data_IF_494471271463
#
_entry.id   IF_494471271463
#
_cell.length_a   1.000
_cell.length_b   1.000
_cell.length_c   1.000
_cell.angle_alpha   90.00
_cell.angle_beta   90.00
_cell.angle_gamma   90.00
#
_symmetry.space_group_name_H-M   'P 1'
#
loop_
_entity.id
_entity.type
_entity.pdbx_description
1 polymer ?
#
# COMPACT_ATOMS: atom_id res chain seq x y z
N UNK A 1 4.59 30.94 18.78
CA UNK A 1 4.71 30.77 17.93
C UNK A 1 4.41 29.25 17.83
N UNK A 2 3.28 28.95 17.20
CA UNK A 2 3.00 27.33 17.21
C UNK A 2 2.61 27.50 15.85
N UNK A 3 3.31 26.74 15.16
CA UNK A 3 3.36 26.37 13.78
C UNK A 3 3.03 25.44 14.16
N UNK A 4 1.72 24.70 13.12
CA UNK A 4 1.39 23.31 13.61
C UNK A 4 1.57 22.20 12.59
N UNK A 5 2.49 23.17 11.50
CA UNK A 5 3.51 22.08 10.49
C UNK A 5 4.52 22.32 10.60
N UNK A 6 5.48 20.96 10.95
CA UNK A 6 6.63 21.25 11.24
C UNK A 6 7.35 20.76 9.64
N UNK A 7 7.69 21.82 8.70
CA UNK A 7 8.13 21.75 7.44
C UNK A 7 9.49 21.08 7.64
N UNK A 8 9.90 20.12 7.24
CA UNK A 8 11.05 19.29 6.80
C UNK A 8 11.03 19.30 5.57
N UNK A 9 12.53 18.91 4.94
CA UNK A 9 12.27 19.57 3.49
C UNK A 9 11.72 18.66 2.48
N UNK A 10 11.10 17.51 2.95
CA UNK A 10 10.73 16.78 2.26
C UNK A 10 8.96 17.22 2.43
N UNK A 11 8.50 17.97 3.41
CA UNK A 11 7.17 18.34 3.38
C UNK A 11 7.07 19.73 2.44
N UNK A 12 8.28 21.04 2.12
CA UNK A 12 8.65 21.77 1.24
C UNK A 12 8.38 21.25 0.10
N UNK A 13 9.06 20.34 -0.20
CA UNK A 13 9.00 19.31 -1.61
C UNK A 13 7.81 18.99 -2.03
N UNK A 14 6.92 19.05 -1.42
CA UNK A 14 5.61 17.95 -1.82
C UNK A 14 4.64 19.35 -2.05
N UNK A 15 5.10 20.08 -1.30
CA UNK A 15 4.21 21.72 -1.41
C UNK A 15 4.77 22.31 -2.41
N UNK A 16 5.76 22.60 -2.99
CA UNK A 16 6.79 22.67 -4.23
C UNK A 16 5.73 22.26 -5.98
N UNK A 17 5.78 21.09 -5.28
CA UNK A 17 5.14 19.70 -6.50
C UNK A 17 3.55 20.15 -6.58
N UNK A 18 3.02 20.39 -5.54
CA UNK A 18 1.54 20.31 -5.58
C UNK A 18 0.92 21.47 -6.33
N UNK A 19 1.90 22.89 -5.79
CA UNK A 19 1.90 24.35 -6.36
C UNK A 19 1.83 24.09 -8.02
N UNK A 20 2.90 23.31 -8.26
CA UNK A 20 3.48 22.96 -10.00
C UNK A 20 2.08 22.49 -10.43
N UNK A 21 1.74 21.41 -9.79
CA UNK A 21 0.38 20.53 -10.11
C UNK A 21 -0.85 21.20 -10.29
N UNK A 22 -1.35 22.14 -9.43
CA UNK A 22 -2.43 23.11 -9.56
C UNK A 22 -2.29 23.80 -10.70
N UNK A 23 -1.41 24.89 -10.73
CA UNK A 23 -0.68 25.37 -11.95
C UNK A 23 -1.04 24.88 -13.34
N UNK A 24 -1.34 23.65 -13.45
CA UNK A 24 -0.87 22.53 -14.83
C UNK A 24 0.10 23.01 -15.37
N UNK A 25 0.96 23.08 -14.23
CA UNK A 25 2.87 22.70 -15.00
C UNK A 25 3.52 21.81 -15.42
N UNK A 26 3.01 20.77 -14.70
CA UNK A 26 3.48 19.10 -15.00
C UNK A 26 2.86 18.51 -16.32
N UNK A 27 1.79 19.34 -16.41
CA UNK A 27 1.34 19.08 -18.18
C UNK A 27 2.45 19.13 -19.30
N UNK A 28 3.41 20.48 -18.94
CA UNK A 28 4.53 20.56 -19.75
C UNK A 28 5.88 20.77 -19.88
N UNK A 29 6.65 20.99 -20.47
CA UNK A 29 8.16 20.45 -20.95
C UNK A 29 8.98 20.94 -19.91
N UNK A 30 9.02 21.90 -19.31
CA UNK A 30 9.44 23.45 -18.66
C UNK A 30 8.70 23.42 -17.14
N UNK A 31 9.21 23.42 -16.17
CA UNK A 31 8.81 23.81 -15.10
C UNK A 31 10.13 24.12 -13.95
N UNK A 32 10.39 25.18 -13.84
CA UNK A 32 11.45 25.02 -12.33
C UNK A 32 10.87 25.51 -10.93
N UNK A 33 11.29 24.27 -9.51
CA UNK A 33 10.68 24.39 -8.84
C UNK A 33 10.92 25.39 -7.87
N UNK A 34 10.75 27.06 -7.84
CA UNK A 34 10.88 27.95 -6.93
C UNK A 34 11.12 27.68 -5.47
N UNK A 35 11.85 28.10 -4.96
CA UNK A 35 11.74 28.31 -3.28
C UNK A 35 10.78 28.73 -2.66
N UNK A 36 10.19 28.72 -1.88
CA UNK A 36 9.04 29.11 -0.97
C UNK A 36 9.59 29.88 0.56
N UNK A 37 9.15 31.06 0.62
CA UNK A 37 9.73 31.40 2.00
C UNK A 37 8.64 30.22 2.85
N UNK A 38 9.12 30.19 4.24
CA UNK A 38 8.06 29.68 5.11
C UNK A 38 6.70 29.85 5.70
N UNK A 39 6.76 30.88 5.49
CA UNK A 39 5.37 32.44 5.70
C UNK A 39 4.33 31.80 4.35
N UNK A 40 5.01 31.53 3.42
CA UNK A 40 4.20 31.37 2.02
C UNK A 40 3.94 29.84 2.16
N UNK A 41 4.09 28.96 3.10
CA UNK A 41 4.26 27.47 2.86
C UNK A 41 2.90 27.41 3.97
N UNK A 42 3.04 28.03 4.80
CA UNK A 42 1.98 28.42 6.04
C UNK A 42 0.71 28.42 5.65
N UNK A 43 0.56 29.65 5.08
CA UNK A 43 -0.60 30.15 4.40
C UNK A 43 -1.16 29.08 3.16
N UNK A 44 -0.25 28.72 2.41
CA UNK A 44 -0.53 27.39 1.43
C UNK A 44 -1.13 26.39 2.57
N UNK A 45 -0.77 25.94 3.31
CA UNK A 45 -1.46 25.01 3.80
C UNK A 45 -2.43 24.90 4.50
N UNK A 46 -2.55 25.84 5.24
CA UNK A 46 -3.85 26.47 5.79
C UNK A 46 -5.10 26.43 5.13
N UNK A 47 -4.85 27.12 3.76
CA UNK A 47 -5.56 26.95 2.70
C UNK A 47 -6.27 25.62 1.89
N UNK A 48 -4.91 24.77 1.57
CA UNK A 48 -5.17 23.98 1.12
C UNK A 48 -5.54 22.36 2.02
N UNK A 49 -5.63 22.60 3.29
CA UNK A 49 -5.98 21.42 4.24
C UNK A 49 -7.39 21.66 4.41
N UNK A 50 -7.99 23.07 4.70
CA UNK A 50 -9.37 23.65 4.84
C UNK A 50 -10.09 23.26 3.16
N UNK A 51 -9.34 23.01 2.31
CA UNK A 51 -10.27 22.80 1.24
C UNK A 51 -10.16 21.01 0.55
N UNK A 52 -9.27 20.52 1.29
CA UNK A 52 -9.01 18.81 1.03
C UNK A 52 -9.64 18.38 1.74
N UNK A 53 -9.34 18.18 3.28
CA UNK A 53 -10.56 17.70 4.28
C UNK A 53 -10.95 18.42 5.34
N UNK A 54 -11.81 19.12 4.96
CA UNK A 54 -12.92 20.16 6.15
C UNK A 54 -13.57 19.23 7.41
N UNK A 55 -13.93 18.20 6.81
CA UNK A 55 -14.68 17.09 7.94
C UNK A 55 -13.73 16.63 8.60
N UNK A 56 -12.09 16.50 9.01
CA UNK A 56 -11.91 15.62 10.35
C UNK A 56 -10.69 17.10 10.61
N UNK A 57 -10.98 16.37 11.85
CA UNK A 57 -9.85 17.21 13.11
C UNK A 57 -8.44 16.61 12.69
N UNK A 58 -7.98 17.66 12.11
CA UNK A 58 -6.28 17.30 11.57
C UNK A 58 -5.39 17.42 12.61
N UNK A 59 -4.54 16.78 12.65
CA UNK A 59 -3.35 16.88 14.02
C UNK A 59 -2.08 16.87 13.15
N UNK A 60 -0.72 17.00 13.77
CA UNK A 60 0.75 17.15 13.37
C UNK A 60 0.73 15.98 12.59
N UNK A 61 0.33 14.34 13.46
CA UNK A 61 0.79 13.23 12.72
C UNK A 61 0.01 13.55 11.55
N UNK A 62 -1.40 13.88 10.96
CA UNK A 62 -2.08 13.44 9.87
C UNK A 62 -1.22 14.43 8.45
N UNK A 63 -0.73 15.59 9.02
CA UNK A 63 0.08 16.12 8.24
C UNK A 63 1.67 15.46 7.55
N UNK A 64 2.55 14.91 8.92
CA UNK A 64 3.43 14.11 8.47
C UNK A 64 3.29 12.71 7.77
N UNK A 65 2.13 12.33 7.90
CA UNK A 65 1.77 10.79 7.34
C UNK A 65 1.51 11.30 5.83
N UNK A 66 0.68 12.38 5.47
CA UNK A 66 0.60 13.26 4.21
C UNK A 66 1.92 13.11 3.30
N UNK A 67 2.54 14.20 4.02
CA UNK A 67 3.61 15.00 3.09
C UNK A 67 4.90 13.06 3.28
N UNK A 68 5.19 12.44 4.19
CA UNK A 68 6.30 11.13 4.26
C UNK A 68 5.30 10.16 2.88
N UNK A 69 4.14 10.43 2.87
CA UNK A 69 3.49 9.26 1.71
C UNK A 69 4.00 9.98 0.67
N UNK A 70 3.62 11.68 0.03
CA UNK A 70 3.70 12.26 -0.85
C UNK A 70 5.17 12.26 -1.67
N UNK A 71 6.06 12.39 -0.68
CA UNK A 71 7.56 12.78 -0.75
C UNK A 71 7.72 11.30 -1.86
N UNK A 72 7.48 9.83 -1.15
CA UNK A 72 7.99 8.83 -1.37
C UNK A 72 7.45 8.83 -3.23
N UNK A 73 6.14 9.36 -3.19
CA UNK A 73 5.75 9.27 -4.67
C UNK A 73 5.94 10.02 -5.42
N UNK A 74 6.03 11.21 -5.43
CA UNK A 74 6.62 12.51 -6.00
C UNK A 74 8.15 12.33 -6.80
N UNK A 75 8.73 11.83 -5.85
CA UNK A 75 9.97 11.60 -6.02
C UNK A 75 10.44 10.18 -6.89
N UNK A 76 9.75 9.45 -7.40
CA UNK A 76 9.64 8.19 -7.76
C UNK A 76 9.30 9.25 -9.57
N UNK A 77 8.49 9.98 -9.78
CA UNK A 77 7.55 10.58 -10.65
C UNK A 77 8.69 11.24 -11.35
N UNK A 78 9.57 12.39 -10.65
CA UNK A 78 10.74 13.08 -10.90
C UNK A 78 12.11 12.29 -11.89
N UNK A 79 12.20 11.34 -11.03
CA UNK A 79 13.48 10.54 -11.48
C UNK A 79 13.09 9.33 -12.33
N UNK A 80 11.48 9.72 -13.13
CA UNK A 80 11.29 8.64 -13.85
C UNK A 80 11.52 8.91 -15.36
N UNK A 81 12.20 8.25 -15.94
CA UNK A 81 12.59 8.42 -17.59
C UNK A 81 11.53 7.64 -18.26
N UNK A 82 10.62 7.01 -17.87
CA UNK A 82 9.28 6.27 -18.74
C UNK A 82 8.47 7.51 -18.88
N UNK A 83 8.66 8.53 -17.63
CA UNK A 83 7.54 10.03 -18.18
C UNK A 83 8.28 10.78 -18.20
N UNK A 84 9.64 10.99 -19.23
CA UNK A 84 9.77 12.66 -19.84
C UNK A 84 8.94 13.04 -20.75
N UNK A 85 9.02 14.38 -20.45
CA UNK A 85 8.70 15.36 -20.08
C UNK A 85 7.40 14.93 -22.30
N UNK A 86 8.98 15.09 -23.31
CA UNK A 86 8.68 14.86 -24.50
C UNK A 86 8.16 13.12 -25.01
N UNK A 87 8.00 12.44 -24.38
CA UNK A 87 7.10 11.15 -24.38
C UNK A 87 5.78 11.18 -24.11
N UNK A 88 5.26 11.75 -23.24
CA UNK A 88 4.20 11.88 -22.40
C UNK A 88 3.26 13.36 -23.21
N UNK A 89 4.11 14.07 -23.35
CA UNK A 89 3.01 15.82 -23.95
C UNK A 89 2.68 15.54 -24.85
N UNK A 90 3.13 14.55 -26.05
CA UNK A 90 2.60 13.88 -27.35
C UNK A 90 0.69 13.58 -27.24
N UNK A 91 0.42 12.93 -25.39
CA UNK A 91 -0.56 11.83 -25.35
C UNK A 91 -1.47 12.95 -25.48
N UNK A 92 -2.35 12.38 -25.38
CA UNK A 92 -3.90 12.20 -24.72
C UNK A 92 -4.16 12.34 -23.18
N UNK A 93 -3.75 11.61 -23.02
CA UNK A 93 -3.53 11.26 -21.25
C UNK A 93 -1.96 11.94 -20.80
N UNK A 94 -2.39 12.94 -19.98
CA UNK A 94 -0.67 13.72 -18.97
C UNK A 94 -0.53 12.30 -17.98
N UNK A 95 0.17 11.51 -18.02
CA UNK A 95 0.16 10.36 -16.70
C UNK A 95 0.91 11.13 -15.72
N UNK A 96 2.19 11.66 -15.91
CA UNK A 96 2.42 12.32 -14.81
C UNK A 96 1.83 12.98 -14.07
N UNK A 97 0.92 14.00 -14.41
CA UNK A 97 -0.50 14.22 -14.08
C UNK A 97 -0.85 14.14 -13.50
N UNK A 98 -1.77 12.95 -14.33
CA UNK A 98 -3.00 12.21 -13.71
C UNK A 98 -2.05 11.58 -12.44
N UNK A 99 -1.20 10.72 -12.29
CA UNK A 99 -0.20 9.77 -11.51
C UNK A 99 -0.43 10.83 -9.98
N UNK A 100 0.12 12.08 -10.71
CA UNK A 100 0.73 12.95 -9.33
C UNK A 100 -1.06 13.18 -8.78
N UNK A 101 -2.02 13.65 -9.19
CA UNK A 101 -3.29 13.70 -8.92
C UNK A 101 -4.04 12.67 -8.11
N UNK A 102 -3.66 11.19 -8.49
CA UNK A 102 -4.06 9.86 -7.91
C UNK A 102 -3.43 9.66 -7.02
N UNK A 103 -1.80 10.02 -6.41
CA UNK A 103 -0.82 9.92 -5.68
C UNK A 103 -1.49 10.47 -4.35
N UNK A 104 -2.19 12.25 -4.52
CA UNK A 104 -2.90 13.08 -3.41
C UNK A 104 -4.22 12.39 -3.16
N UNK A 105 -4.98 12.06 -4.02
CA UNK A 105 -6.38 11.62 -3.87
C UNK A 105 -6.22 10.01 -3.01
N UNK A 106 -5.51 9.19 -3.01
CA UNK A 106 -4.91 7.89 -2.15
C UNK A 106 -4.65 8.55 -0.81
N UNK A 107 -3.87 9.41 -0.89
CA UNK A 107 -4.02 10.20 0.50
C UNK A 107 -4.58 10.54 1.84
N UNK A 108 -5.95 11.13 0.31
CA UNK A 108 -6.68 11.78 0.96
C UNK A 108 -7.73 10.36 1.48
N UNK A 109 -7.61 9.77 0.38
CA UNK A 109 -8.66 8.60 0.57
C UNK A 109 -8.38 7.27 2.01
N UNK A 110 -6.95 7.47 2.40
CA UNK A 110 -6.01 6.61 3.31
C UNK A 110 -5.91 7.57 4.52
N UNK A 111 -5.84 8.50 4.80
CA UNK A 111 -5.26 9.44 5.85
C UNK A 111 -6.70 10.04 6.26
N UNK A 112 -6.96 10.89 5.56
CA UNK A 112 -8.12 11.45 5.71
C UNK A 112 -9.46 11.14 5.38
N UNK A 113 -10.12 10.41 6.06
CA UNK A 113 -11.16 9.38 5.95
C UNK A 113 -11.93 8.96 7.35
N UNK A 114 -12.74 9.39 8.11
CA UNK A 114 -13.20 8.61 8.85
C UNK A 114 -13.07 7.16 9.30
N UNK A 115 -12.32 6.58 9.88
CA UNK A 115 -12.05 5.11 10.68
C UNK A 115 -13.38 4.50 11.17
N UNK A 116 -14.72 5.62 11.64
CA UNK A 116 -16.11 4.91 12.14
C UNK A 116 -16.90 4.79 10.87
N UNK A 117 -16.61 5.77 9.74
CA UNK A 117 -17.43 5.10 8.60
C UNK A 117 -17.03 4.05 7.50
N UNK A 118 -15.61 3.67 7.92
CA UNK A 118 -15.04 2.79 7.25
C UNK A 118 -15.68 1.01 8.33
N UNK A 119 -16.02 1.22 9.41
CA UNK A 119 -16.20 0.17 10.04
C UNK A 119 -17.70 -0.67 9.52
N UNK A 120 -18.50 0.00 8.81
CA UNK A 120 -19.55 -0.99 7.96
C UNK A 120 -19.25 -1.38 6.63
N UNK A 121 -18.20 -0.54 6.13
CA UNK A 121 -17.90 -0.77 4.60
C UNK A 121 -17.43 -2.33 4.60
N UNK A 122 -18.10 -3.30 4.11
CA UNK A 122 -17.46 -4.48 3.40
C UNK A 122 -16.65 -4.67 2.72
N UNK A 123 -16.28 -3.54 1.23
CA UNK A 123 -15.55 -3.10 0.52
C UNK A 123 -14.31 -2.11 0.97
N UNK A 124 -12.92 -2.48 0.94
CA UNK A 124 -12.01 -1.31 0.41
C UNK A 124 -12.33 -0.17 0.37
N UNK A 125 -11.64 0.84 0.99
CA UNK A 125 -11.86 2.23 0.60
C UNK A 125 -11.87 2.58 -0.54
N UNK A 126 -10.22 2.17 -1.16
CA UNK A 126 -9.84 2.32 -2.46
C UNK A 126 -10.29 1.85 -3.79
N UNK A 127 -10.73 0.54 -3.40
CA UNK A 127 -12.24 -0.13 -4.20
C UNK A 127 -12.96 0.20 -4.81
N UNK A 128 -13.51 1.34 -3.58
CA UNK A 128 -14.76 1.76 -3.86
C UNK A 128 -14.62 3.21 -4.51
N UNK A 129 -13.69 3.74 -4.07
CA UNK A 129 -13.02 5.41 -4.84
C UNK A 129 -13.05 5.27 -5.93
N UNK A 130 -12.15 3.89 -6.51
CA UNK A 130 -11.72 3.72 -7.84
C UNK A 130 -12.74 3.20 -8.60
N UNK A 131 -13.59 2.62 -7.96
CA UNK A 131 -14.98 1.40 -9.15
C UNK A 131 -14.94 1.61 -10.46
N UNK A 132 -15.02 3.14 -10.99
CA UNK A 132 -15.35 3.70 -11.50
C UNK A 132 -14.18 4.64 -12.62
N UNK A 133 -13.10 4.83 -12.19
CA UNK A 133 -12.20 5.62 -12.55
C UNK A 133 -10.52 4.89 -12.98
N UNK A 134 -9.69 5.75 -13.07
CA UNK A 134 -8.49 5.15 -13.77
C UNK A 134 -7.23 5.29 -12.28
N UNK A 135 -7.06 4.09 -12.08
CA UNK A 135 -6.06 4.55 -11.10
C UNK A 135 -4.64 4.23 -11.40
N UNK A 136 -3.89 5.13 -11.25
CA UNK A 136 -2.29 5.28 -11.57
C UNK A 136 -1.47 4.87 -10.83
N UNK A 137 -0.92 3.43 -10.24
CA UNK A 137 0.02 3.33 -9.66
C UNK A 137 1.51 3.44 -10.03
N UNK A 138 2.36 4.11 -9.38
CA UNK A 138 3.58 4.48 -9.36
C UNK A 138 4.04 3.61 -9.02
N UNK A 139 4.92 2.65 -9.91
CA UNK A 139 6.29 1.78 -9.75
C UNK A 139 7.19 1.79 -9.20
N UNK A 140 8.08 1.35 -8.17
CA UNK A 140 9.84 1.76 -7.95
C UNK A 140 10.53 2.60 -9.23
N UNK A 141 10.26 1.31 -10.77
CA UNK A 141 11.23 1.50 -12.08
C UNK A 141 10.70 3.19 -11.93
N UNK A 142 9.48 3.44 -11.58
CA UNK A 142 9.23 4.96 -12.38
C UNK A 142 8.37 5.28 -13.27
N UNK A 143 8.06 3.67 -14.03
CA UNK A 143 6.96 3.13 -14.78
C UNK A 143 5.48 3.31 -13.75
N UNK A 144 4.67 3.06 -14.78
CA UNK A 144 3.26 3.90 -13.84
C UNK A 144 2.70 2.07 -14.54
N UNK A 145 1.64 1.56 -13.95
CA UNK A 145 0.38 0.38 -13.87
C UNK A 145 -0.82 1.00 -13.84
N UNK A 146 -1.36 1.03 -14.94
CA UNK A 146 -2.57 1.44 -14.94
C UNK A 146 -4.05 0.45 -14.77
N UNK A 147 -4.49 0.68 -13.88
CA UNK A 147 -5.73 -0.29 -13.55
C UNK A 147 -7.20 0.66 -14.06
N UNK A 148 -7.81 0.07 -14.29
CA UNK A 148 -9.37 0.25 -14.99
C UNK A 148 -10.22 -0.61 -14.92
N UNK A 149 -11.53 0.13 -14.89
CA UNK A 149 -12.84 -0.82 -14.82
C UNK A 149 -13.54 -1.37 -15.70
N UNK A 150 -13.55 -0.67 -16.68
CA UNK A 150 -13.87 -1.29 -18.20
C UNK A 150 -12.76 -0.87 -18.89
N UNK A 151 -12.75 -2.36 -20.02
CA UNK A 151 -11.86 -1.89 -21.08
C UNK A 151 -12.13 -0.75 -22.20
N UNK A 152 -13.42 -0.61 -21.92
CA UNK A 152 -13.75 0.49 -22.82
C UNK A 152 -14.23 1.74 -22.37
N UNK A 153 -12.67 1.97 -21.40
CA UNK A 153 -12.30 3.32 -20.90
C UNK A 153 -10.96 3.75 -21.06
N UNK A 154 -11.05 2.69 -22.15
CA UNK A 154 -9.23 3.49 -22.51
C UNK A 154 -9.36 3.41 -24.36
N UNK A 155 -9.38 4.48 -24.70
CA UNK A 155 -9.02 4.59 -26.12
C UNK A 155 -8.08 3.52 -27.20
N UNK A 156 -8.06 3.30 -28.68
CA UNK A 156 -6.76 2.88 -28.89
C UNK A 156 -5.23 3.37 -28.77
N UNK A 157 -5.53 4.33 -29.41
CA UNK A 157 -4.27 4.99 -28.77
C UNK A 157 -3.48 5.20 -27.67
N UNK A 158 -4.31 5.34 -26.78
CA UNK A 158 -3.82 4.85 -25.45
C UNK A 158 -3.38 3.32 -24.89
N UNK A 159 -4.24 2.41 -25.64
CA UNK A 159 -3.79 1.19 -25.45
C UNK A 159 -2.17 1.10 -26.35
N UNK A 160 -2.28 1.11 -27.76
CA UNK A 160 -1.08 1.59 -28.15
C UNK A 160 0.19 1.99 -27.58
N UNK A 161 -0.03 2.99 -27.01
CA UNK A 161 1.28 4.07 -26.06
C UNK A 161 1.58 2.94 -24.67
N UNK A 162 0.51 2.28 -24.34
CA UNK A 162 0.74 1.49 -23.13
C UNK A 162 1.70 0.27 -23.20
N UNK A 163 1.44 -0.43 -24.58
CA UNK A 163 2.19 -1.75 -24.90
C UNK A 163 3.52 -1.13 -25.63
N UNK A 164 4.04 0.48 -25.87
CA UNK A 164 5.16 0.76 -26.35
C UNK A 164 5.91 1.43 -24.97
N UNK A 165 5.31 1.81 -24.05
CA UNK A 165 5.72 2.61 -22.79
C UNK A 165 6.42 1.54 -21.63
N UNK A 166 5.85 0.12 -21.96
CA UNK A 166 6.02 -1.05 -20.85
C UNK A 166 5.33 -0.41 -19.51
N UNK A 167 3.70 0.24 -19.77
CA UNK A 167 3.23 0.31 -18.54
C UNK A 167 2.18 -0.99 -18.88
N UNK A 168 2.03 -1.44 -17.36
CA UNK A 168 0.46 -2.56 -17.32
C UNK A 168 -0.73 -2.28 -16.81
N UNK A 169 -1.49 -3.06 -18.06
CA UNK A 169 -2.45 -2.54 -17.83
C UNK A 169 -3.52 -3.99 -16.94
N UNK A 170 -4.06 -3.25 -16.09
CA UNK A 170 -5.07 -4.43 -15.53
C UNK A 170 -6.82 -3.79 -15.44
N UNK A 171 -7.62 -4.57 -16.25
CA UNK A 171 -9.33 -4.01 -16.33
C UNK A 171 -9.84 -5.24 -15.51
N UNK A 172 -10.34 -4.45 -14.06
CA UNK A 172 -11.78 -5.61 -13.47
C UNK A 172 -12.70 -5.56 -13.54
N UNK A 173 -13.32 -4.84 -14.66
CA UNK A 173 -15.14 -4.98 -14.40
C UNK A 173 -15.17 -6.49 -15.69
N UNK A 174 -14.36 -6.41 -16.50
CA UNK A 174 -14.50 -7.62 -17.32
C UNK A 174 -14.58 -9.12 -16.54
N UNK A 175 -13.93 -8.65 -15.65
CA UNK A 175 -13.57 -9.48 -14.28
C UNK A 175 -14.86 -9.93 -13.97
N UNK A 176 -15.46 -9.26 -13.23
CA UNK A 176 -17.01 -9.14 -12.62
C UNK A 176 -18.27 -9.81 -14.14
N UNK A 177 -18.16 -9.16 -14.68
CA UNK A 177 -19.16 -9.58 -16.26
C UNK A 177 -18.60 -11.11 -16.87
N UNK A 178 -17.22 -11.35 -16.63
CA UNK A 178 -17.04 -12.92 -16.96
C UNK A 178 -17.38 -14.00 -15.72
N UNK A 179 -17.22 -13.62 -14.69
CA UNK A 179 -17.50 -13.75 -13.30
C UNK A 179 -19.26 -14.52 -13.25
N UNK A 180 -19.84 -13.07 -13.36
CA UNK A 180 -21.37 -13.18 -13.70
C UNK A 180 -21.85 -13.37 -14.43
N UNK A 181 -21.52 -13.80 -15.55
CA UNK A 181 -21.85 -14.79 -17.09
C UNK A 181 -21.09 -16.22 -16.56
N UNK A 182 -19.86 -16.20 -16.34
CA UNK A 182 -19.68 -17.13 -15.83
C UNK A 182 -20.54 -18.09 -14.84
N UNK A 183 -21.31 -17.37 -14.02
CA UNK A 183 -21.56 -18.01 -12.99
C UNK A 183 -23.49 -18.07 -13.37
N UNK A 184 -23.77 -17.52 -14.04
CA UNK A 184 -25.14 -17.32 -15.00
C UNK A 184 -25.36 -18.12 -16.28
N UNK A 185 -24.29 -18.29 -16.96
CA UNK A 185 -24.06 -19.59 -17.96
C UNK A 185 -23.54 -20.62 -17.66
N UNK A 186 -22.57 -20.92 -16.67
CA UNK A 186 -22.24 -22.07 -16.44
C UNK A 186 -23.60 -23.23 -15.75
N UNK A 187 -24.91 -22.34 -15.60
CA UNK A 187 -25.83 -23.06 -15.06
C UNK A 187 -26.63 -23.35 -16.42
N UNK A 188 -26.41 -22.78 -17.65
CA UNK A 188 -27.10 -22.79 -18.99
C UNK A 188 -26.47 -23.56 -20.28
N UNK A 189 -25.03 -22.97 -20.31
CA UNK A 189 -24.30 -23.73 -21.55
C UNK A 189 -22.77 -23.49 -20.99
N UNK A 190 -22.41 -24.89 -21.38
CA UNK A 190 -21.16 -25.08 -20.92
C UNK A 190 -20.22 -24.24 -21.78
N UNK A 191 -19.53 -23.51 -21.17
CA UNK A 191 -17.78 -22.78 -21.48
C UNK A 191 -17.06 -22.89 -19.81
N UNK A 192 -16.50 -23.48 -20.16
CA UNK A 192 -15.68 -23.47 -19.38
C UNK A 192 -14.07 -22.70 -19.67
N UNK A 193 -13.96 -21.58 -19.11
CA UNK A 193 -12.67 -20.33 -19.32
C UNK A 193 -11.65 -20.98 -19.27
N UNK A 194 -10.40 -21.71 -20.20
CA UNK A 194 -9.60 -22.59 -20.14
C UNK A 194 -8.59 -22.01 -18.93
N UNK A 195 -8.26 -23.34 -18.34
CA UNK A 195 -7.05 -22.83 -16.93
C UNK A 195 -6.08 -22.23 -17.20
N UNK A 196 -5.94 -21.24 -18.85
CA UNK A 196 -4.48 -20.44 -19.64
C UNK A 196 -5.21 -19.12 -19.18
N UNK A 197 -6.46 -18.77 -19.72
CA UNK A 197 -6.93 -17.49 -19.71
C UNK A 197 -6.77 -16.91 -18.17
N UNK A 198 -7.30 -17.79 -17.53
CA UNK A 198 -7.15 -17.68 -15.45
C UNK A 198 -5.91 -17.22 -14.90
N UNK A 199 -4.71 -18.41 -15.60
CA UNK A 199 -3.21 -18.14 -15.11
C UNK A 199 -2.42 -17.29 -16.11
N UNK A 200 -2.60 -17.05 -17.26
CA UNK A 200 -2.60 -15.40 -17.79
C UNK A 200 -3.02 -14.19 -17.12
N UNK A 201 -4.21 -13.94 -16.51
CA UNK A 201 -4.74 -12.85 -15.83
C UNK A 201 -4.10 -12.85 -14.44
N UNK A 202 -3.56 -13.86 -13.59
CA UNK A 202 -2.89 -14.26 -12.36
C UNK A 202 -1.72 -13.39 -12.45
N UNK A 203 -0.69 -13.97 -13.89
CA UNK A 203 0.54 -13.60 -14.39
C UNK A 203 0.30 -11.40 -14.41
N UNK A 204 -0.54 -11.53 -14.88
CA UNK A 204 -0.39 -9.51 -15.44
C UNK A 204 -0.52 -9.54 -14.15
N UNK A 205 -1.43 -10.05 -13.26
CA UNK A 205 -1.86 -9.04 -11.32
C UNK A 205 -0.15 -8.98 -10.48
N UNK A 206 0.31 -10.87 -10.70
CA UNK A 206 1.81 -10.70 -9.86
C UNK A 206 2.38 -9.43 -10.87
N UNK A 207 2.77 -9.02 -12.17
CA UNK A 207 4.02 -8.39 -12.81
C UNK A 207 3.41 -6.90 -12.26
N UNK A 208 2.20 -6.70 -11.91
CA UNK A 208 1.42 -5.52 -11.17
C UNK A 208 2.40 -5.27 -9.66
N UNK A 209 2.21 -6.32 -8.63
CA UNK A 209 2.55 -6.48 -7.73
C UNK A 209 4.42 -6.23 -7.62
N UNK A 210 4.93 -7.29 -8.57
CA UNK A 210 6.50 -7.23 -8.83
C UNK A 210 7.16 -5.74 -9.25
N UNK A 211 6.54 -5.20 -10.03
CA UNK A 211 7.28 -3.90 -10.82
C UNK A 211 6.66 -2.97 -9.58
N UNK A 212 5.45 -2.96 -9.12
CA UNK A 212 5.40 -1.34 -7.33
C UNK A 212 6.32 -1.52 -6.78
N UNK A 213 7.52 -2.75 -6.29
CA UNK A 213 8.10 -3.17 -5.78
C UNK A 213 9.66 -2.86 -6.38
N UNK A 214 9.51 -3.09 -7.75
CA UNK A 214 10.52 -2.93 -8.66
C UNK A 214 11.63 -4.30 -8.64
N UNK A 215 11.12 -5.33 -8.47
CA UNK A 215 11.62 -6.95 -8.54
C UNK A 215 12.07 -7.44 -9.89
N UNK A 216 13.38 -7.44 -9.42
CA UNK A 216 14.39 -7.87 -10.77
C UNK A 216 13.72 -8.49 -11.95
N UNK A 217 14.43 -8.52 -13.24
CA UNK A 217 13.44 -8.97 -14.01
C UNK A 217 13.59 -11.10 -14.14
N UNK A 218 15.02 -11.14 -13.57
CA UNK A 218 15.30 -12.46 -13.58
C UNK A 218 14.84 -13.19 -12.17
N UNK A 219 14.41 -12.52 -11.69
CA UNK A 219 13.93 -12.95 -10.24
C UNK A 219 11.95 -13.42 -10.38
N UNK A 220 11.32 -12.46 -11.74
CA UNK A 220 10.25 -12.61 -11.90
C UNK A 220 9.48 -13.89 -12.27
N UNK A 221 9.90 -14.80 -13.46
CA UNK A 221 9.80 -16.16 -13.46
C UNK A 221 9.73 -17.10 -12.54
N UNK A 222 10.81 -16.98 -11.07
CA UNK A 222 10.52 -18.13 -10.34
C UNK A 222 9.45 -17.86 -9.63
N UNK A 223 9.25 -16.09 -8.94
CA UNK A 223 7.83 -15.73 -8.42
C UNK A 223 6.72 -16.16 -8.47
N UNK A 224 6.47 -15.77 -10.26
CA UNK A 224 5.66 -16.33 -10.74
C UNK A 224 5.22 -17.45 -10.59
N UNK A 225 6.17 -18.88 -11.01
CA UNK A 225 6.12 -20.02 -10.42
C UNK A 225 5.55 -20.28 -9.21
N UNK A 226 6.35 -19.63 -8.47
CA UNK A 226 5.78 -19.86 -6.67
C UNK A 226 4.57 -19.89 -6.72
N UNK A 227 3.93 -18.58 -7.23
CA UNK A 227 2.35 -18.26 -6.80
C UNK A 227 1.81 -18.99 -7.29
N UNK A 228 2.19 -19.65 -8.90
CA UNK A 228 0.77 -19.94 -10.17
C UNK A 228 1.01 -21.70 -9.74
N UNK A 229 1.84 -22.08 -9.16
CA UNK A 229 2.50 -23.97 -9.08
C UNK A 229 2.62 -23.92 -7.38
N UNK A 230 3.05 -23.47 -6.63
CA UNK A 230 3.45 -23.72 -5.17
C UNK A 230 2.46 -23.13 -4.07
N UNK A 231 2.39 -23.46 -3.28
CA UNK A 231 1.80 -22.59 -2.15
C UNK A 231 0.26 -21.96 -2.05
N UNK A 232 0.54 -20.87 -3.22
CA UNK A 232 -0.60 -19.63 -3.28
C UNK A 232 -1.02 -20.09 -4.90
N UNK A 233 -1.07 -21.41 -5.28
CA UNK A 233 -1.76 -21.87 -6.64
C UNK A 233 -2.93 -21.53 -6.33
N UNK A 234 -3.62 -21.40 -5.40
CA UNK A 234 -5.15 -21.38 -5.10
C UNK A 234 -5.86 -20.01 -4.61
N UNK A 235 -4.51 -19.44 -4.04
CA UNK A 235 -4.87 -17.82 -4.20
C UNK A 235 -4.87 -17.17 -5.18
N UNK A 236 -5.95 -16.72 -5.05
CA UNK A 236 -7.28 -15.63 -5.69
C UNK A 236 -6.79 -14.49 -5.57
N UNK A 237 -5.95 -13.65 -6.78
CA UNK A 237 -5.29 -12.38 -6.41
C UNK A 237 -6.51 -11.08 -7.30
N UNK A 238 -8.05 -11.07 -6.58
CA UNK A 238 -9.04 -10.41 -6.50
C UNK A 238 -8.35 -9.04 -6.75
N UNK A 239 -9.19 -8.33 -7.46
CA UNK A 239 -8.93 -6.45 -7.42
C UNK A 239 -8.60 -5.75 -6.33
N UNK A 240 -9.64 -5.97 -5.40
CA UNK A 240 -9.76 -5.91 -3.84
C UNK A 240 -8.41 -6.62 -3.37
N UNK A 241 -7.63 -7.86 -3.31
CA UNK A 241 -6.66 -8.08 -2.80
C UNK A 241 -5.43 -7.16 -3.36
N UNK A 242 -5.38 -7.22 -4.55
CA UNK A 242 -3.98 -6.13 -5.18
C UNK A 242 -4.30 -4.99 -4.69
N UNK A 243 -5.29 -4.09 -4.56
CA UNK A 243 -4.96 -2.59 -4.05
C UNK A 243 -5.15 -2.67 -2.53
N UNK A 244 -5.28 -3.78 -1.54
CA UNK A 244 -4.87 -4.14 -0.70
C UNK A 244 -3.07 -4.02 -0.20
N UNK A 245 -2.78 -5.31 -1.06
CA UNK A 245 -1.52 -5.17 -1.18
C UNK A 245 -0.73 -3.86 -1.54
N UNK A 246 -1.48 -3.74 -2.74
CA UNK A 246 -0.50 -2.29 -3.41
C UNK A 246 -0.70 -1.06 -2.06
N UNK A 247 -1.77 -0.72 -1.30
CA UNK A 247 -1.28 0.06 0.13
C UNK A 247 -0.36 -0.20 0.94
N UNK A 248 -0.32 -1.86 1.33
CA UNK A 248 0.75 -2.44 2.32
C UNK A 248 1.62 -1.69 1.50
N UNK A 249 2.13 -2.38 0.53
CA UNK A 249 3.47 -1.70 -0.07
C UNK A 249 3.93 -0.35 -0.30
N UNK A 250 2.69 0.89 -0.35
CA UNK A 250 3.04 2.32 -0.73
C UNK A 250 3.49 2.73 0.94
N UNK A 251 2.43 2.23 1.86
CA UNK A 251 2.77 2.65 3.69
C UNK A 251 4.43 2.30 3.94
N UNK A 252 4.21 0.78 3.81
CA UNK A 252 5.59 0.12 3.89
C UNK A 252 6.91 0.96 3.45
N UNK A 253 7.03 1.72 2.31
CA UNK A 253 8.12 2.21 1.41
C UNK A 253 7.74 3.21 2.13
N UNK A 254 7.14 4.48 2.71
CA UNK A 254 6.72 5.38 3.15
C UNK A 254 6.81 5.39 4.61
N UNK A 255 7.81 4.46 5.00
CA UNK A 255 7.87 3.73 6.22
C UNK A 255 6.81 4.75 7.72
N UNK A 256 5.31 4.35 7.14
CA UNK A 256 4.36 4.32 7.39
C UNK A 256 4.11 3.23 8.46
N UNK A 257 3.87 3.27 9.59
CA UNK A 257 3.13 2.61 10.49
C UNK A 257 1.25 1.55 10.15
N UNK A 258 1.78 0.23 9.86
CA UNK A 258 0.59 -0.14 8.89
C UNK A 258 0.14 -1.64 9.45
N UNK A 259 -0.80 -1.37 10.20
CA UNK A 259 -1.79 -2.26 10.64
C UNK A 259 -2.88 -2.96 9.97
N UNK A 260 -2.94 -3.63 9.90
CA UNK A 260 -4.08 -4.95 9.31
C UNK A 260 -5.32 -5.10 10.33
N UNK A 261 -6.90 -4.66 10.15
CA UNK A 261 -7.71 -5.05 11.28
C UNK A 261 -8.47 -5.78 10.39
N UNK A 262 -9.07 -6.77 11.15
CA UNK A 262 -10.27 -7.51 10.61
C UNK A 262 -10.55 -8.73 10.77
N UNK A 263 -11.60 -9.39 11.00
CA UNK A 263 -12.02 -10.74 11.53
C UNK A 263 -11.18 -12.17 11.69
N UNK A 264 -11.12 -12.61 12.43
CA UNK A 264 -10.63 -13.77 12.04
C UNK A 264 -10.86 -14.55 11.17
N UNK A 265 -9.71 -15.05 10.12
CA UNK A 265 -10.30 -16.27 8.99
C UNK A 265 -10.61 -15.41 7.79
N UNK A 266 -10.45 -13.71 7.87
CA UNK A 266 -10.80 -12.61 6.64
C UNK A 266 -9.36 -12.67 5.63
N UNK A 267 -8.12 -13.61 5.76
CA UNK A 267 -7.16 -13.88 5.45
C UNK A 267 -6.01 -12.88 5.74
N UNK A 268 -5.71 -12.08 6.79
CA UNK A 268 -4.58 -11.15 6.94
C UNK A 268 -3.36 -11.67 6.92
N UNK A 269 -3.23 -12.85 7.53
CA UNK A 269 -1.85 -13.19 7.35
C UNK A 269 -1.48 -14.01 6.11
N UNK A 270 -2.17 -14.76 4.96
CA UNK A 270 -2.20 -15.11 3.74
C UNK A 270 -2.34 -14.32 2.77
N UNK A 271 -2.61 -12.67 3.24
CA UNK A 271 -2.54 -11.63 2.18
C UNK A 271 -1.36 -11.24 2.22
N UNK A 272 -0.58 -10.75 3.35
CA UNK A 272 1.40 -10.56 3.84
C UNK A 272 1.55 -11.64 3.66
N UNK A 273 2.08 -12.90 3.80
CA UNK A 273 2.63 -14.08 2.85
C UNK A 273 2.43 -14.00 1.58
N UNK A 274 1.53 -13.89 0.87
CA UNK A 274 1.50 -13.59 -0.82
C UNK A 274 2.10 -12.50 -1.03
N UNK A 275 2.31 -11.47 -0.62
CA UNK A 275 2.51 -10.22 -0.62
C UNK A 275 4.03 -10.52 -0.68
N UNK A 276 4.34 -10.62 0.58
CA UNK A 276 6.02 -11.25 0.33
C UNK A 276 6.84 -12.31 -0.43
N UNK A 277 5.73 -13.12 -0.68
CA UNK A 277 6.47 -13.94 -1.41
C UNK A 277 6.35 -13.50 -3.16
N UNK A 278 5.06 -12.40 -4.17
CA UNK A 278 5.12 -11.69 -4.82
C UNK A 278 6.35 -10.30 -5.11
N UNK A 279 6.61 -9.87 -4.07
CA UNK A 279 7.67 -8.97 -4.01
C UNK A 279 8.88 -9.43 -3.47
N UNK A 280 9.30 -10.64 -3.44
CA UNK A 280 10.71 -11.42 -2.72
C UNK A 280 11.33 -10.56 -1.87
N UNK A 281 10.32 -10.19 -1.28
CA UNK A 281 10.74 -9.72 0.44
C UNK A 281 10.80 -11.33 1.14
N UNK A 282 12.01 -11.12 2.12
CA UNK A 282 11.92 -12.43 3.69
C UNK A 282 10.95 -11.58 4.39
N UNK A 283 10.37 -12.68 4.75
CA UNK A 283 9.25 -12.15 6.03
C UNK A 283 9.20 -13.25 6.98
N UNK A 284 9.46 -12.42 8.12
CA UNK A 284 9.56 -13.27 9.58
C UNK A 284 7.67 -12.83 10.43
N UNK A 285 7.28 -14.06 10.28
CA UNK A 285 6.08 -13.77 10.98
C UNK A 285 6.18 -14.15 11.97
N UNK A 286 5.55 -13.68 13.24
CA UNK A 286 5.57 -13.70 15.07
C UNK A 286 4.18 -13.60 15.31
N UNK A 287 3.63 -14.98 15.38
CA UNK A 287 1.89 -15.16 16.08
C UNK A 287 2.11 -14.87 17.64
N UNK A 288 1.36 -13.42 17.77
CA UNK A 288 1.53 -12.81 18.65
C UNK A 288 0.29 -13.65 20.32
N UNK A 289 0.71 -13.91 21.40
CA UNK A 289 0.03 -14.55 22.57
C UNK A 289 0.43 -13.97 23.50
N UNK A 290 -0.17 -14.54 24.50
CA UNK A 290 -0.51 -13.78 25.90
C UNK A 290 1.30 -14.17 26.52
N UNK A 291 1.85 -15.44 26.27
CA UNK A 291 3.47 -16.16 26.49
C UNK A 291 4.42 -15.16 26.07
N UNK A 292 4.51 -13.94 25.04
CA UNK A 292 5.00 -13.24 24.11
C UNK A 292 5.42 -12.17 24.91
N UNK A 293 6.61 -11.78 25.32
CA UNK A 293 7.11 -10.60 25.96
C UNK A 293 7.94 -9.89 25.04
N UNK A 294 8.65 -8.84 25.82
CA UNK A 294 9.48 -8.05 25.06
C UNK A 294 11.07 -8.82 24.56
N UNK A 295 11.38 -9.83 25.94
CA UNK A 295 12.82 -9.96 25.45
C UNK A 295 12.31 -11.26 24.06
N UNK A 296 11.48 -11.71 24.15
CA UNK A 296 11.47 -12.55 22.83
C UNK A 296 11.25 -11.88 21.38
N UNK A 297 10.89 -10.41 21.29
CA UNK A 297 10.84 -9.95 19.99
C UNK A 297 12.23 -9.16 20.10
N UNK A 298 12.64 -9.02 21.15
CA UNK A 298 14.57 -8.38 21.29
C UNK A 298 15.43 -9.86 20.67
N UNK A 299 15.09 -10.78 20.42
CA UNK A 299 15.85 -12.33 19.88
C UNK A 299 15.09 -12.16 18.49
N UNK A 300 13.92 -12.23 18.43
CA UNK A 300 13.49 -11.94 16.80
C UNK A 300 13.93 -10.37 15.94
N UNK A 301 14.27 -9.32 16.96
CA UNK A 301 14.53 -8.43 15.98
C UNK A 301 16.48 -8.78 15.54
N UNK A 302 16.75 -9.49 16.78
CA UNK A 302 18.36 -9.91 16.67
C UNK A 302 18.66 -10.69 15.48
N UNK A 303 17.86 -11.66 15.09
CA UNK A 303 17.97 -12.45 14.21
C UNK A 303 18.00 -12.13 12.80
N UNK A 304 16.41 -11.22 12.93
CA UNK A 304 16.66 -10.50 11.65
C UNK A 304 17.39 -9.41 11.17
N UNK A 305 18.15 -8.58 12.37
CA UNK A 305 19.60 -8.13 11.84
C UNK A 305 20.80 -9.12 11.81
N UNK A 306 21.28 -10.31 12.18
CA UNK A 306 21.59 -11.13 11.63
C UNK A 306 21.67 -11.50 10.22
N UNK A 307 20.69 -12.17 10.03
CA UNK A 307 20.04 -12.21 8.27
C UNK A 307 20.51 -11.07 7.70
N UNK A 308 20.09 -9.78 7.84
CA UNK A 308 20.28 -8.54 6.94
C UNK A 308 21.96 -8.86 6.91
N UNK A 309 22.66 -8.22 7.72
CA UNK A 309 24.18 -8.84 7.76
C UNK A 309 24.62 -10.15 6.40
N UNK A 310 23.92 -11.06 6.86
CA UNK A 310 24.48 -12.23 6.13
C UNK A 310 23.89 -12.00 4.29
N UNK A 311 22.67 -11.39 4.20
CA UNK A 311 22.56 -10.60 2.86
C UNK A 311 23.18 -9.71 2.37
N UNK A 312 23.51 -8.75 3.44
CA UNK A 312 24.91 -7.51 2.62
C UNK A 312 26.22 -8.25 2.18
N UNK A 313 26.71 -9.37 3.24
CA UNK A 313 28.06 -10.32 2.63
C UNK A 313 27.99 -11.06 1.60
N UNK A 314 26.62 -11.21 1.14
CA UNK A 314 26.83 -11.80 0.01
C UNK A 314 26.53 -11.51 -1.44
N UNK A 315 27.32 -9.80 -1.55
CA UNK A 315 27.14 -9.24 -2.61
C UNK A 315 28.44 -8.51 -2.76
N UNK A 316 29.36 -9.00 -3.74
CA UNK A 316 31.08 -8.53 -4.02
C UNK A 316 30.71 -7.94 -5.20
N UNK A 317 29.93 -8.41 -6.13
CA UNK A 317 29.83 -7.65 -7.18
C UNK A 317 29.26 -5.89 -7.39
N UNK A 318 30.34 -4.87 -6.86
CA UNK A 318 29.77 -3.51 -7.14
C UNK A 318 29.61 -2.97 -8.57
N UNK A 319 29.58 -3.51 -9.40
CA UNK A 319 28.97 -3.02 -10.92
C UNK A 319 27.73 -2.09 -11.12
N UNK A 320 26.24 -2.99 -10.22
CA UNK A 320 25.29 -2.63 -10.31
C UNK A 320 24.83 -1.88 -8.73
N UNK A 321 25.23 -1.34 -7.93
CA UNK A 321 24.85 -1.17 -6.50
C UNK A 321 23.81 -0.32 -6.25
N UNK A 322 23.55 0.56 -7.80
CA UNK A 322 22.83 1.63 -8.03
C UNK A 322 21.55 1.42 -8.07
N UNK A 323 21.61 0.16 -8.93
CA UNK A 323 20.10 -0.61 -9.19
C UNK A 323 19.51 -1.40 -8.49
N UNK A 324 20.03 -1.67 -7.19
CA UNK A 324 19.53 -2.98 -6.76
C UNK A 324 18.46 -2.30 -5.48
N UNK A 325 17.38 -3.62 -5.56
CA UNK A 325 16.44 -2.53 -4.08
C UNK A 325 17.41 -2.82 -2.58
N UNK A 326 17.26 -2.23 -2.16
CA UNK A 326 17.49 -2.49 -0.49
C UNK A 326 16.91 -3.66 -0.09
N UNK A 327 17.84 -4.67 0.23
CA UNK A 327 17.21 -5.75 1.28
C UNK A 327 16.30 -5.80 2.14
N UNK A 328 15.68 -5.72 2.07
CA UNK A 328 14.25 -5.82 3.59
C UNK A 328 13.97 -6.81 4.21
N UNK A 329 14.16 -6.59 5.46
CA UNK A 329 13.08 -7.56 6.27
C UNK A 329 11.36 -7.42 6.74
N UNK A 330 10.79 -7.75 6.29
CA UNK A 330 9.21 -7.56 6.53
C UNK A 330 9.01 -8.50 8.03
N UNK A 331 8.77 -7.28 9.37
CA UNK A 331 8.74 -8.15 10.54
C UNK A 331 6.82 -8.11 11.23
N UNK A 332 6.13 -9.25 10.66
CA UNK A 332 4.48 -9.52 10.49
C UNK A 332 4.75 -9.72 11.93
N UNK A 333 3.88 -9.09 12.93
CA UNK A 333 2.91 -9.03 14.29
C UNK A 333 1.60 -9.61 14.19
N UNK A 334 1.36 -10.89 14.21
CA UNK A 334 -0.08 -11.70 14.02
C UNK A 334 -0.80 -11.21 15.01
N UNK A 335 -2.04 -10.75 15.52
CA UNK A 335 -2.64 -11.09 16.38
C UNK A 335 -2.31 -10.34 17.81
N UNK A 336 -1.80 -9.00 16.88
CA UNK A 336 -0.37 -8.19 18.17
C UNK A 336 -1.54 -7.68 20.03
N UNK A 337 -2.43 -7.49 19.48
CA UNK A 337 -3.38 -7.10 20.47
C UNK A 337 -4.42 -8.24 21.45
N UNK A 338 -4.09 -9.17 21.37
CA UNK A 338 -3.52 -10.33 22.38
C UNK A 338 -2.82 -10.68 23.32
N UNK A 339 -1.74 -9.81 23.22
CA UNK A 339 -0.92 -9.54 24.50
C UNK A 339 -1.17 -8.97 25.56
N UNK A 340 -0.78 -9.38 26.43
CA UNK A 340 -1.41 -8.13 27.95
C UNK A 340 -0.71 -6.74 27.88
N UNK A 341 0.56 -6.32 27.24
CA UNK A 341 1.07 -5.40 27.30
C UNK A 341 1.03 -4.74 25.36
N UNK A 342 0.28 -3.70 25.29
CA UNK A 342 -0.08 -3.10 23.91
C UNK A 342 0.56 -2.14 24.08
N UNK A 343 1.38 -1.96 25.17
CA UNK A 343 2.21 -0.83 25.22
C UNK A 343 3.55 -0.18 24.46
N UNK A 344 4.65 -1.20 24.58
CA UNK A 344 5.54 -1.32 23.70
C UNK A 344 5.27 -1.77 22.46
N UNK A 345 4.35 -2.31 21.80
CA UNK A 345 3.92 -3.03 20.60
C UNK A 345 3.38 -0.82 19.92
N UNK A 346 2.65 -0.23 20.58
CA UNK A 346 3.10 1.12 20.20
C UNK A 346 4.05 1.77 19.98
N UNK A 347 5.08 1.40 20.77
CA UNK A 347 6.79 1.92 20.73
C UNK A 347 6.86 1.37 19.46
N UNK A 348 6.96 0.32 18.84
CA UNK A 348 7.57 -0.78 18.38
C UNK A 348 7.24 -0.55 16.61
N UNK A 349 5.59 -0.39 16.65
CA UNK A 349 4.64 -0.21 15.67
C UNK A 349 4.94 1.71 14.79
N UNK A 350 5.00 2.15 15.91
CA UNK A 350 4.91 3.30 15.45
C UNK A 350 5.84 4.38 15.17
N UNK A 351 6.85 3.67 16.34
CA UNK A 351 7.84 4.68 16.55
C UNK A 351 9.21 3.84 16.28
N UNK A 352 9.15 2.65 15.82
CA UNK A 352 10.13 1.58 15.03
C UNK A 352 11.37 1.75 16.05
N UNK A 353 10.99 1.69 17.44
CA UNK A 353 12.18 1.42 18.91
C UNK A 353 11.47 0.13 19.67
N UNK A 354 12.51 -0.37 19.89
CA UNK A 354 12.22 -1.06 21.25
C UNK A 354 13.04 -0.98 22.56
N UNK A 355 12.29 -0.46 23.26
CA UNK A 355 12.55 -0.29 24.88
C UNK A 355 14.10 1.40 24.51
N UNK A 356 13.46 2.19 23.64
CA UNK A 356 14.32 3.29 23.28
C UNK A 356 15.30 3.30 22.31
N UNK A 357 15.79 2.17 21.92
CA UNK A 357 16.36 1.91 20.66
C UNK A 357 16.01 1.75 19.38
N UNK A 358 16.03 2.46 18.40
CA UNK A 358 15.85 2.75 17.10
C UNK A 358 16.21 1.41 15.95
N UNK A 359 15.01 0.79 15.28
CA UNK A 359 14.72 -0.88 14.68
C UNK A 359 15.88 -0.22 13.13
N UNK A 360 16.59 -0.76 12.77
CA UNK A 360 17.04 -0.40 11.20
C UNK A 360 15.96 -0.21 10.38
N UNK A 361 16.31 0.75 9.47
CA UNK A 361 15.07 0.96 8.18
C UNK A 361 14.67 -0.14 7.29
N UNK A 362 15.56 -0.78 7.58
CA UNK A 362 15.47 -2.39 6.34
C UNK A 362 14.59 -3.01 7.20
N UNK A 363 14.08 -3.24 8.92
CA UNK A 363 13.27 -3.77 9.14
C UNK A 363 12.16 -3.24 9.05
N UNK A 364 11.02 -3.41 8.05
CA UNK A 364 9.63 -3.63 8.30
C UNK A 364 8.48 -4.01 9.12
N UNK A 365 8.01 -2.81 9.84
CA UNK A 365 6.82 -3.96 10.60
C UNK A 365 5.56 -3.61 10.04
N UNK A 366 4.91 -4.88 10.34
CA UNK A 366 3.48 -5.25 9.51
C UNK A 366 2.76 -5.50 11.00
N UNK A 367 1.43 -5.03 10.92
CA UNK A 367 0.49 -5.66 12.26
C UNK A 367 -0.23 -5.78 11.78
N UNK A 368 -1.05 -7.25 12.15
CA UNK A 368 -2.12 -7.62 12.46
C UNK A 368 -3.24 -7.87 13.38
N UNK A 369 -4.54 -7.27 13.96
CA UNK A 369 -5.19 -7.44 15.03
C UNK A 369 -6.84 -7.57 14.69
N UNK A 370 -7.80 -8.54 15.42
CA UNK A 370 -8.80 -8.38 15.30
C UNK A 370 -9.65 -7.52 16.18
N UNK A 371 -10.94 -6.84 15.43
CA UNK A 371 -11.01 -5.72 16.11
C UNK A 371 -12.33 -6.20 17.34
N UNK A 372 -12.36 -5.23 18.04
CA UNK A 372 -12.75 -5.00 19.39
C UNK A 372 -14.56 -5.17 19.30
N UNK A 373 -15.17 -6.50 19.38
CA UNK A 373 -16.84 -6.32 19.20
C UNK A 373 -17.60 -6.81 20.16
N UNK A 374 -18.44 -5.58 20.65
CA UNK A 374 -19.52 -5.88 21.50
C UNK A 374 -19.96 -7.17 21.62
N UNK A 375 -20.24 -8.35 22.55
CA UNK A 375 -20.74 -9.58 22.58
C UNK A 375 -22.38 -9.13 23.14
N UNK A 376 -23.20 -9.86 22.08
CA UNK A 376 -24.61 -10.34 22.84
C UNK A 376 -24.38 -10.98 23.96
N UNK A 377 -24.43 -10.47 25.20
CA UNK A 377 -24.33 -11.48 26.50
C UNK A 377 -26.00 -12.17 26.49
N UNK A 378 -25.67 -13.67 26.67
CA UNK A 378 -27.09 -14.40 27.32
C UNK A 378 -27.20 -14.38 28.38
N UNK A 379 -28.86 -13.87 28.87
CA UNK A 379 -28.97 -13.15 30.83
C UNK A 379 -28.37 -13.93 31.62
N UNK A 380 -27.94 -15.15 31.22
CA UNK A 380 -26.90 -15.81 31.99
C UNK A 380 -25.44 -15.40 32.88
N UNK A 381 -24.90 -14.85 31.18
CA UNK A 381 -23.68 -13.92 31.48
C UNK A 381 -23.88 -12.44 31.51
N UNK A 382 -25.14 -12.11 31.18
CA UNK A 382 -25.52 -10.66 31.69
C UNK A 382 -25.75 -10.37 33.14
N UNK A 383 -26.29 -11.70 34.00
CA UNK A 383 -26.16 -11.70 35.46
C UNK A 383 -24.54 -11.94 36.33
N UNK A 384 -23.72 -12.39 35.61
CA UNK A 384 -22.54 -12.89 35.99
C UNK A 384 -21.54 -11.74 35.21
N UNK A 385 -21.66 -10.82 34.78
CA UNK A 385 -20.52 -10.28 33.94
C UNK A 385 -21.45 -8.34 33.74
N UNK A 386 -22.74 -8.64 34.35
CA UNK A 386 -23.28 -6.80 33.67
C UNK A 386 -22.71 -5.77 34.45
N UNK A 387 -21.64 -6.15 35.60
CA UNK A 387 -20.98 -4.91 36.54
C UNK A 387 -19.81 -4.81 35.69
N UNK A 388 -19.28 -5.58 35.21
CA UNK A 388 -17.85 -4.95 34.11
C UNK A 388 -18.56 -4.83 32.67
N UNK A 389 -17.64 -3.49 32.55
CA UNK A 389 -17.82 -2.79 31.19
C UNK A 389 -16.88 -3.62 30.21
N UNK A 390 -15.83 -4.08 30.73
CA UNK A 390 -15.11 -5.07 29.36
C UNK A 390 -15.57 -6.26 28.96
N UNK A 391 -16.27 -7.08 29.90
CA UNK A 391 -16.72 -8.35 29.49
C UNK A 391 -17.87 -8.13 28.69
N UNK A 392 -18.65 -7.32 28.44
CA UNK A 392 -19.29 -7.14 26.95
C UNK A 392 -18.63 -7.32 25.88
N UNK A 393 -17.35 -6.96 25.72
CA UNK A 393 -16.84 -7.27 24.36
C UNK A 393 -15.48 -8.16 24.31
N UNK A 394 -15.14 -8.57 23.16
CA UNK A 394 -14.82 -9.68 22.74
C UNK A 394 -13.47 -9.48 21.88
N UNK A 395 -12.73 -9.52 21.26
CA UNK A 395 -11.64 -9.89 20.45
C UNK A 395 -12.32 -10.96 19.20
N UNK A 396 -13.02 -10.92 18.16
CA UNK A 396 -13.56 -11.65 17.01
C UNK A 396 -12.82 -10.90 15.82
#
# INVERSE_FOLDING_TARGET
>A
DNNPFQFGEEAQYCIKWIKEFQAEKLRWEFYTINDLSTTNCNDFMKSFFNRFAPSIRQSPLHYTIFFNFLFTQFKILVDSKSLVNRRVYNHSIQYKHEATKNAIEIAKELFFTDASAKENDTQFCLCKKWQSSKFFLINQDGSISLMISNENDMKDEEREFLKKTNFVLLCWKEEMNKLQRLWKWITVNVYIPSNEDILEEKKKRIEVLCRSVGVPKEKKDAITKKLCEGEFKHYVLTYDNILKMVNIILNVRSNLPTVLMGETGCGKTALIKCLACATNTELEAVDIHGGIGRTHIHEVIKKCKERLKSMENMVESKENESQRNPKEIWLFLDEFNTSPDIGWFNELICNRSLDGIKIPDEIKILAACNPYRKRKLSKQEEEWFGGDQLAQYAYR
#
